data_IF_707330825466
#
_entry.id   IF_707330825466
#
_cell.length_a   1.000
_cell.length_b   1.000
_cell.length_c   1.000
_cell.angle_alpha   90.00
_cell.angle_beta   90.00
_cell.angle_gamma   90.00
#
_symmetry.space_group_name_H-M   'P 1'
#
loop_
_entity.id
_entity.type
_entity.pdbx_description
1 polymer ?
#
# COMPACT_ATOMS: atom_id res chain seq x y z
N UNK A 1 -18.90 2.50 -7.28
CA UNK A 1 -18.78 2.71 -6.31
C UNK A 1 -18.44 2.18 -5.23
N UNK A 2 -16.94 2.43 -4.66
CA UNK A 2 -15.84 1.52 -3.49
C UNK A 2 -16.15 1.76 -1.94
N UNK A 3 -16.71 0.69 -1.39
CA UNK A 3 -16.95 0.98 0.52
C UNK A 3 -15.93 -0.11 0.94
N UNK A 4 -14.92 1.38 1.75
CA UNK A 4 -14.00 0.76 3.07
C UNK A 4 -14.69 0.50 4.15
N UNK A 5 -15.12 -0.55 4.57
CA UNK A 5 -15.64 -1.19 5.95
C UNK A 5 -14.04 -0.92 6.93
N UNK A 6 -14.86 -0.46 8.39
CA UNK A 6 -13.93 -0.54 9.46
C UNK A 6 -13.27 -1.61 9.80
N UNK A 7 -12.14 -1.72 9.85
CA UNK A 7 -11.24 -2.91 10.89
C UNK A 7 -11.88 -3.32 12.36
N UNK A 8 -12.00 -4.79 12.35
CA UNK A 8 -11.97 -5.05 13.74
C UNK A 8 -12.18 -6.39 13.65
N UNK A 9 -12.32 -6.58 15.48
CA UNK A 9 -11.87 -8.34 15.65
C UNK A 9 -12.99 -9.14 15.05
N UNK A 10 -14.10 -8.91 14.62
CA UNK A 10 -14.77 -9.99 13.87
C UNK A 10 -14.41 -10.55 12.58
N UNK A 11 -13.51 -9.60 11.95
CA UNK A 11 -12.92 -9.85 10.63
C UNK A 11 -11.52 -10.62 10.49
N UNK A 12 -11.78 -11.97 9.54
CA UNK A 12 -10.30 -12.68 9.78
C UNK A 12 -10.66 -13.22 8.12
N UNK A 13 -9.44 -12.83 7.19
CA UNK A 13 -7.86 -12.28 7.82
C UNK A 13 -7.64 -11.23 8.04
N UNK A 14 -6.74 -10.52 9.02
CA UNK A 14 -6.33 -9.43 9.53
C UNK A 14 -5.17 -8.82 9.13
N UNK A 15 -4.50 -7.83 9.26
CA UNK A 15 -3.13 -7.58 9.18
C UNK A 15 -2.38 -6.56 10.22
N UNK A 16 -0.73 -7.24 10.28
CA UNK A 16 -0.43 -6.51 11.66
C UNK A 16 -0.52 -4.92 11.21
N UNK A 17 0.08 -3.75 12.35
CA UNK A 17 0.20 -2.44 12.08
C UNK A 17 1.41 -2.69 11.08
N UNK A 18 0.81 -1.52 10.54
CA UNK A 18 1.60 -0.88 9.35
C UNK A 18 3.29 -0.55 9.83
N UNK A 19 4.58 -1.29 9.66
CA UNK A 19 5.57 -0.40 10.02
C UNK A 19 6.40 -0.29 8.86
N UNK A 20 7.66 0.29 8.70
CA UNK A 20 8.91 0.04 7.73
C UNK A 20 7.72 1.32 5.75
N UNK A 21 6.43 2.16 6.08
CA UNK A 21 5.90 2.58 5.30
C UNK A 21 5.48 1.22 3.91
N UNK A 22 5.20 -0.47 4.68
CA UNK A 22 4.62 -1.33 3.88
C UNK A 22 3.18 -1.42 3.49
N UNK A 23 2.39 -0.89 4.33
CA UNK A 23 0.88 -0.73 3.82
C UNK A 23 0.20 -0.71 2.40
N UNK A 24 1.02 0.20 1.55
CA UNK A 24 0.27 0.49 0.38
C UNK A 24 0.74 -0.90 -0.67
N UNK A 25 2.00 -1.23 -0.77
CA UNK A 25 2.63 -2.19 -1.73
C UNK A 25 2.16 -3.84 -0.66
N UNK A 26 2.26 -4.13 0.42
CA UNK A 26 1.46 -5.42 1.04
C UNK A 26 0.31 -5.44 0.88
N UNK A 27 -0.46 -4.24 1.50
CA UNK A 27 -2.19 -4.40 1.60
C UNK A 27 -2.50 -3.99 0.75
N UNK A 28 -1.64 -3.51 -0.53
CA UNK A 28 -2.57 -2.83 -1.91
C UNK A 28 -2.27 -4.05 -2.84
N UNK A 29 -1.61 -4.63 -2.57
CA UNK A 29 -1.27 -6.19 -3.56
C UNK A 29 -2.06 -7.61 -3.31
N UNK A 30 -2.19 -7.56 -2.01
CA UNK A 30 -3.32 -8.37 -1.72
C UNK A 30 -4.58 -8.36 -2.29
N UNK A 31 -5.04 -6.91 -2.07
CA UNK A 31 -6.33 -6.34 -2.49
C UNK A 31 -6.23 -6.76 -4.10
N UNK A 32 -4.93 -6.55 -4.85
CA UNK A 32 -5.01 -6.63 -6.58
C UNK A 32 -5.15 -8.19 -6.37
N UNK A 33 -4.60 -8.89 -5.89
CA UNK A 33 -4.52 -9.99 -5.79
C UNK A 33 -6.15 -10.65 -6.01
N UNK A 34 -6.76 -10.70 -5.06
CA UNK A 34 -7.84 -10.81 -4.44
C UNK A 34 -8.82 -9.86 -5.73
N UNK A 35 -8.85 -9.14 -6.48
CA UNK A 35 -9.52 -8.46 -7.36
C UNK A 35 -9.23 -9.22 -8.68
N UNK A 36 -8.10 -9.55 -9.09
CA UNK A 36 -7.52 -10.17 -10.36
C UNK A 36 -8.09 -11.72 -10.39
N UNK A 37 -8.61 -12.37 -9.03
CA UNK A 37 -9.51 -13.57 -9.02
C UNK A 37 -10.51 -13.55 -9.24
N UNK A 38 -11.28 -12.70 -8.81
CA UNK A 38 -12.77 -11.79 -9.40
C UNK A 38 -12.78 -11.76 -10.86
N UNK A 39 -11.86 -10.94 -10.87
CA UNK A 39 -11.65 -10.77 -12.51
C UNK A 39 -11.57 -11.84 -13.71
N UNK A 40 -10.84 -13.30 -13.13
CA UNK A 40 -10.50 -14.10 -13.87
C UNK A 40 -11.90 -14.88 -14.20
N UNK A 41 -12.43 -15.20 -12.82
CA UNK A 41 -13.64 -15.30 -12.69
C UNK A 41 -15.05 -15.27 -13.58
N UNK A 42 -15.06 -13.92 -13.59
CA UNK A 42 -15.96 -13.15 -14.52
C UNK A 42 -15.95 -13.62 -15.80
N UNK A 43 -14.31 -12.97 -16.27
CA UNK A 43 -14.05 -12.79 -17.65
C UNK A 43 -14.30 -14.39 -17.77
N UNK A 44 -13.88 -15.85 -17.35
CA UNK A 44 -14.27 -16.91 -17.96
C UNK A 44 -16.11 -17.27 -17.96
N UNK A 45 -16.58 -17.03 -16.86
CA UNK A 45 -18.20 -17.27 -17.19
C UNK A 45 -18.96 -15.83 -18.66
N UNK A 46 -18.52 -14.71 -18.36
CA UNK A 46 -18.64 -13.83 -19.69
C UNK A 46 -18.43 -14.62 -21.04
N UNK A 47 -17.00 -14.78 -21.11
CA UNK A 47 -16.97 -15.69 -22.11
C UNK A 47 -17.31 -16.70 -22.94
N UNK A 48 -17.69 -17.80 -21.86
CA UNK A 48 -18.82 -19.05 -22.02
C UNK A 48 -20.46 -18.37 -22.40
N UNK A 49 -20.81 -17.38 -21.84
CA UNK A 49 -22.43 -16.63 -22.17
C UNK A 49 -22.40 -16.25 -23.39
N UNK A 50 -20.57 -15.53 -23.98
CA UNK A 50 -20.56 -14.84 -25.18
C UNK A 50 -20.93 -16.17 -26.43
N UNK A 51 -20.14 -16.69 -26.12
CA UNK A 51 -20.04 -18.20 -26.84
C UNK A 51 -20.90 -19.00 -27.07
N UNK A 52 -21.73 -19.16 -26.23
CA UNK A 52 -22.89 -20.05 -26.05
C UNK A 52 -24.13 -18.71 -26.92
N UNK A 53 -24.20 -17.65 -26.83
CA UNK A 53 -25.13 -17.17 -27.70
C UNK A 53 -24.82 -17.14 -29.30
N UNK A 54 -23.17 -17.37 -29.69
CA UNK A 54 -22.92 -17.87 -30.91
C UNK A 54 -22.75 -19.14 -31.39
N UNK A 55 -24.00 -19.52 -31.60
CA UNK A 55 -24.15 -21.15 -32.17
C UNK A 55 -23.02 -21.78 -32.98
N UNK A 56 -21.90 -20.89 -33.50
CA UNK A 56 -21.00 -21.33 -35.05
C UNK A 56 -19.77 -21.70 -34.62
N UNK A 57 -19.26 -20.86 -33.30
CA UNK A 57 -17.91 -21.12 -33.16
C UNK A 57 -17.51 -21.49 -31.42
N UNK A 58 -16.97 -22.64 -31.03
CA UNK A 58 -17.13 -22.83 -30.04
C UNK A 58 -15.72 -22.36 -29.68
N UNK A 59 -14.71 -21.91 -29.29
CA UNK A 59 -13.18 -21.39 -29.19
C UNK A 59 -13.11 -20.34 -29.07
N UNK A 60 -13.61 -19.27 -29.32
CA UNK A 60 -12.99 -17.97 -29.41
C UNK A 60 -12.59 -17.66 -27.83
N UNK A 61 -11.20 -17.39 -28.07
CA UNK A 61 -10.28 -16.66 -26.78
C UNK A 61 -10.66 -15.22 -26.44
N UNK A 62 -11.64 -14.69 -25.64
CA UNK A 62 -11.84 -13.38 -25.82
C UNK A 62 -10.83 -12.21 -24.42
N UNK A 63 -10.48 -11.10 -25.11
CA UNK A 63 -9.17 -10.12 -24.20
C UNK A 63 -10.43 -9.17 -23.46
N UNK A 64 -10.89 -9.90 -22.15
CA UNK A 64 -11.57 -9.12 -21.57
C UNK A 64 -11.28 -7.86 -20.86
N UNK A 65 -11.57 -6.78 -20.74
CA UNK A 65 -11.32 -5.85 -20.58
C UNK A 65 -12.43 -5.24 -18.99
N UNK A 66 -12.17 -4.45 -17.90
CA UNK A 66 -12.97 -3.74 -16.94
C UNK A 66 -12.60 -2.34 -17.32
N UNK A 67 -13.30 -1.41 -17.75
CA UNK A 67 -13.41 -0.03 -17.83
C UNK A 67 -14.46 1.11 -17.59
N UNK A 68 -14.42 2.23 -17.08
CA UNK A 68 -15.73 2.63 -17.01
C UNK A 68 -17.01 1.97 -16.93
N UNK A 69 -16.94 1.58 -16.19
CA UNK A 69 -17.98 0.50 -15.20
C UNK A 69 -18.81 -0.25 -16.41
N UNK A 70 -18.02 -0.42 -17.23
CA UNK A 70 -18.01 -1.67 -18.66
C UNK A 70 -17.17 -2.97 -18.40
N UNK A 71 -17.69 -4.08 -18.87
CA UNK A 71 -16.63 -4.96 -19.43
C UNK A 71 -17.15 -5.45 -20.88
N UNK A 72 -15.87 -5.63 -21.44
CA UNK A 72 -16.09 -5.52 -23.04
C UNK A 72 -14.78 -6.27 -23.35
N UNK A 73 -15.53 -6.75 -24.33
CA UNK A 73 -14.33 -8.13 -25.36
C UNK A 73 -13.86 -6.69 -26.40
N UNK A 74 -12.38 -6.77 -26.10
CA UNK A 74 -11.15 -5.74 -26.76
C UNK A 74 -11.58 -6.66 -28.41
N UNK A 75 -11.90 -7.72 -28.77
CA UNK A 75 -11.55 -8.57 -30.27
C UNK A 75 -13.24 -8.26 -30.94
N UNK A 76 -14.31 -8.44 -30.04
CA UNK A 76 -15.53 -8.08 -30.62
C UNK A 76 -16.30 -7.41 -29.92
N UNK A 77 -16.37 -5.96 -30.34
CA UNK A 77 -16.96 -4.84 -29.71
C UNK A 77 -18.46 -5.18 -29.51
N UNK A 78 -19.21 -5.72 -30.03
CA UNK A 78 -20.96 -6.00 -29.91
C UNK A 78 -21.02 -7.25 -28.44
N UNK A 79 -19.96 -7.19 -27.97
CA UNK A 79 -19.80 -8.05 -26.88
C UNK A 79 -19.41 -7.09 -25.62
N UNK A 80 -20.23 -6.16 -25.35
CA UNK A 80 -20.37 -5.15 -24.17
C UNK A 80 -21.33 -5.12 -23.12
N UNK A 81 -21.15 -5.48 -21.56
CA UNK A 81 -21.99 -5.79 -20.82
C UNK A 81 -21.82 -4.48 -19.21
N UNK A 82 -22.78 -3.36 -19.26
CA UNK A 82 -22.79 -3.37 -17.71
C UNK A 82 -21.62 -3.89 -16.71
N UNK A 83 -21.36 -3.13 -15.92
CA UNK A 83 -20.20 -3.71 -14.76
C UNK A 83 -21.97 -4.61 -13.34
N UNK A 84 -23.27 -3.74 -13.23
CA UNK A 84 -23.76 -3.82 -12.88
C UNK A 84 -24.72 -5.25 -13.49
N UNK A 85 -24.77 -4.90 -14.64
CA UNK A 85 -25.55 -6.43 -15.13
C UNK A 85 -24.95 -7.74 -15.10
N UNK A 86 -23.38 -7.59 -15.40
CA UNK A 86 -22.38 -8.82 -15.31
C UNK A 86 -22.56 -8.75 -14.10
N UNK A 87 -22.27 -8.43 -12.88
CA UNK A 87 -22.24 -9.07 -11.29
C UNK A 87 -23.85 -9.17 -10.99
N UNK A 88 -24.81 -8.59 -11.90
CA UNK A 88 -26.37 -9.98 -11.38
C UNK A 88 -26.36 -11.38 -12.21
N UNK A 89 -25.62 -11.00 -13.67
CA UNK A 89 -25.77 -12.50 -14.47
C UNK A 89 -24.95 -13.65 -13.02
N UNK A 90 -23.55 -13.04 -12.98
CA UNK A 90 -22.65 -13.69 -12.32
C UNK A 90 -23.61 -14.32 -10.82
N UNK A 91 -23.98 -13.37 -10.00
CA UNK A 91 -24.31 -14.04 -9.06
C UNK A 91 -25.74 -15.16 -8.90
N UNK A 92 -26.51 -14.94 -10.42
CA UNK A 92 -27.71 -15.87 -10.77
C UNK A 92 -27.46 -17.02 -11.43
N UNK A 93 -25.72 -17.08 -12.07
CA UNK A 93 -24.85 -18.61 -12.22
C UNK A 93 -24.13 -18.98 -10.84
N UNK A 94 -24.49 -18.51 -9.76
CA UNK A 94 -23.71 -19.05 -8.55
C UNK A 94 -22.46 -19.02 -8.80
N UNK A 95 -21.81 -17.88 -9.04
CA UNK A 95 -20.02 -17.43 -9.52
C UNK A 95 -19.85 -16.99 -8.25
N UNK A 96 -18.68 -16.96 -7.23
CA UNK A 96 -18.25 -16.58 -6.42
C UNK A 96 -18.05 -15.23 -6.54
N UNK A 97 -18.48 -14.07 -5.76
CA UNK A 97 -17.80 -12.65 -6.14
C UNK A 97 -17.28 -12.28 -5.15
N UNK A 98 -16.57 -13.25 -4.63
CA UNK A 98 -15.67 -12.45 -3.25
C UNK A 98 -14.30 -13.08 -3.08
N UNK A 99 -13.26 -12.98 -3.04
CA UNK A 99 -11.73 -13.65 -2.50
C UNK A 99 -11.42 -12.74 -1.39
N UNK A 100 -10.10 -13.67 -0.73
CA UNK A 100 -9.16 -13.20 0.02
C UNK A 100 -8.20 -12.98 -0.76
N UNK A 101 -7.70 -12.45 -0.59
CA UNK A 101 -6.15 -12.00 -1.25
C UNK A 101 -4.81 -12.06 -0.24
N UNK A 102 -3.70 -12.71 -0.69
CA UNK A 102 -2.48 -12.84 -0.33
C UNK A 102 -0.96 -12.06 -0.99
N UNK A 103 -0.26 -11.45 -0.49
CA UNK A 103 0.90 -11.10 -0.85
C UNK A 103 2.16 -11.66 -0.26
N UNK A 104 3.08 -11.91 -0.95
CA UNK A 104 4.37 -12.22 -0.13
C UNK A 104 5.60 -11.74 -1.22
N UNK A 105 6.02 -10.57 -0.28
CA UNK A 105 6.87 -10.23 -1.17
C UNK A 105 8.29 -10.99 -1.88
N UNK A 106 8.76 -10.72 -3.22
CA UNK A 106 9.45 -11.71 -3.54
C UNK A 106 11.13 -11.16 -3.67
N UNK A 107 11.61 -12.21 -3.85
CA UNK A 107 13.04 -12.35 -3.59
C UNK A 107 13.71 -11.77 -2.82
N UNK A 108 13.17 -11.90 -1.01
CA UNK A 108 13.90 -11.67 -0.44
C UNK A 108 14.18 -12.91 0.70
N UNK A 109 15.20 -12.43 1.68
CA UNK A 109 15.68 -13.68 2.55
C UNK A 109 16.99 -12.96 3.30
N UNK A 110 16.67 -13.62 5.00
CA UNK A 110 17.86 -12.76 5.78
C UNK A 110 18.15 -14.54 6.44
N UNK A 111 19.53 -14.76 6.18
CA UNK A 111 20.05 -15.89 7.39
C UNK A 111 20.70 -15.01 8.68
N UNK A 112 20.08 -15.28 9.82
CA UNK A 112 19.85 -15.05 10.81
C UNK A 112 21.85 -15.27 11.51
N UNK A 113 21.69 -16.30 11.20
CA UNK A 113 23.06 -17.12 11.98
C UNK A 113 24.12 -16.07 11.06
N UNK A 114 24.85 -15.96 9.58
CA UNK A 114 25.11 -15.37 9.15
C UNK A 114 25.00 -13.94 9.14
N UNK A 115 23.88 -13.79 9.40
CA UNK A 115 23.64 -11.88 9.79
C UNK A 115 23.64 -11.34 7.97
N UNK A 116 23.42 -12.49 6.92
CA UNK A 116 23.30 -11.46 5.76
C UNK A 116 22.48 -12.24 4.83
N UNK A 117 22.12 -11.36 3.41
CA UNK A 117 20.86 -11.78 2.57
C UNK A 117 20.60 -10.61 2.05
N UNK A 118 19.55 -10.88 1.56
CA UNK A 118 18.62 -10.02 0.94
C UNK A 118 17.29 -9.34 1.60
N UNK A 119 16.99 -8.59 2.62
CA UNK A 119 15.92 -8.10 3.74
C UNK A 119 15.19 -7.57 2.54
N UNK A 120 15.25 -6.70 1.40
CA UNK A 120 14.49 -5.19 1.33
C UNK A 120 14.24 -5.94 -0.13
N UNK A 121 13.15 -5.48 -1.00
CA UNK A 121 12.65 -5.56 -2.27
C UNK A 121 13.11 -4.61 -2.78
N UNK A 122 12.88 -3.21 -2.59
CA UNK A 122 13.43 -2.38 -3.31
C UNK A 122 13.83 -1.14 -1.98
N UNK A 123 14.61 0.05 -3.04
CA UNK A 123 14.79 1.00 -1.77
C UNK A 123 14.69 2.27 -2.43
N UNK A 124 14.21 3.25 -0.89
CA UNK A 124 13.96 4.73 -1.52
C UNK A 124 15.15 5.39 -1.26
N UNK A 125 15.38 6.05 -2.46
CA UNK A 125 16.63 7.37 -2.45
C UNK A 125 16.24 8.41 -2.06
N UNK A 126 17.45 9.26 -1.04
CA UNK A 126 16.71 10.73 -0.78
C UNK A 126 18.18 11.26 -0.40
N UNK A 127 18.39 12.65 -0.59
CA UNK A 127 19.11 13.36 0.27
C UNK A 127 18.15 14.44 0.78
N UNK A 128 18.65 14.99 1.97
CA UNK A 128 18.31 16.37 2.57
C UNK A 128 19.42 17.40 2.67
N UNK A 129 19.61 18.36 2.69
CA UNK A 129 20.46 19.15 3.11
C UNK A 129 19.66 20.48 3.81
N UNK A 130 20.37 20.45 5.47
CA UNK A 130 20.13 21.65 6.11
C UNK A 130 21.09 22.61 6.34
N UNK A 131 20.61 23.73 6.61
CA UNK A 131 21.74 24.82 6.86
C UNK A 131 21.09 25.74 8.14
N UNK A 132 22.06 25.78 8.88
CA UNK A 132 22.29 25.74 10.20
C UNK A 132 22.88 27.00 11.15
N UNK A 133 22.16 27.56 11.84
CA UNK A 133 23.18 29.03 12.26
C UNK A 133 23.63 28.11 14.18
N UNK A 134 24.62 28.29 14.13
CA UNK A 134 25.37 28.59 15.57
C UNK A 134 25.82 29.15 16.05
N UNK A 135 25.67 29.48 17.50
CA UNK A 135 25.95 30.32 18.72
C UNK A 135 27.25 29.78 18.81
N UNK A 136 28.67 30.06 18.30
CA UNK A 136 29.50 29.60 19.04
C UNK A 136 30.23 29.92 20.53
N UNK A 137 29.46 30.82 21.02
CA UNK A 137 29.59 31.11 22.52
C UNK A 137 28.41 30.07 23.48
N UNK A 138 27.02 30.13 22.87
CA UNK A 138 26.16 29.53 23.62
C UNK A 138 25.72 27.54 23.48
N UNK A 139 26.22 26.98 22.24
CA UNK A 139 26.01 26.07 21.69
C UNK A 139 24.64 25.95 21.10
N UNK A 140 23.62 27.45 21.32
CA UNK A 140 22.44 27.10 20.11
C UNK A 140 22.62 27.42 19.26
N UNK A 141 21.73 26.35 18.17
CA UNK A 141 21.38 26.62 17.39
C UNK A 141 19.99 26.89 16.57
N UNK A 142 19.54 27.36 15.49
CA UNK A 142 18.57 27.62 14.66
C UNK A 142 18.90 26.80 13.39
N UNK A 143 17.38 26.03 12.85
CA UNK A 143 17.63 25.90 11.65
C UNK A 143 17.10 26.78 10.80
N UNK A 144 17.77 27.22 9.66
CA UNK A 144 17.31 28.28 8.95
C UNK A 144 16.63 27.69 8.12
N UNK A 145 17.19 26.80 7.10
CA UNK A 145 16.59 25.74 5.98
C UNK A 145 16.81 24.49 5.48
N UNK A 146 15.74 23.70 5.53
CA UNK A 146 15.81 22.07 4.58
C UNK A 146 15.62 22.31 3.23
N UNK A 147 16.25 21.59 2.55
CA UNK A 147 15.51 21.04 1.12
C UNK A 147 15.85 19.31 1.54
N UNK A 148 14.78 18.84 0.93
CA UNK A 148 14.49 17.51 0.73
C UNK A 148 14.33 16.94 -1.00
N UNK A 149 15.11 15.97 -1.12
CA UNK A 149 14.81 15.17 -2.40
C UNK A 149 14.55 14.17 -2.44
N UNK A 150 13.87 13.02 -2.54
CA UNK A 150 13.00 12.14 -1.86
C UNK A 150 12.19 11.11 -3.39
N UNK A 151 12.45 10.14 -3.41
CA UNK A 151 12.02 8.77 -4.30
C UNK A 151 11.09 8.55 -4.08
N UNK A 152 9.85 8.84 -3.87
CA UNK A 152 8.69 7.81 -3.36
C UNK A 152 7.85 7.02 -4.70
N UNK A 153 8.47 7.16 -5.75
CA UNK A 153 7.65 5.64 -6.50
C UNK A 153 6.95 6.72 -7.38
N UNK A 154 5.94 6.19 -7.87
CA UNK A 154 4.76 6.19 -8.64
C UNK A 154 3.91 6.83 -7.65
N UNK A 155 3.84 8.36 -7.24
CA UNK A 155 2.47 8.59 -6.07
C UNK A 155 1.20 8.17 -6.63
N UNK A 156 0.32 7.16 -4.90
CA UNK A 156 -0.67 7.43 -5.40
C UNK A 156 -1.79 8.32 -4.78
N UNK A 157 -0.99 9.31 -3.40
CA UNK A 157 -1.62 10.77 -3.30
C UNK A 157 -0.45 11.78 -3.19
N UNK A 158 -0.04 12.38 -3.94
CA UNK A 158 1.00 13.32 -3.68
C UNK A 158 1.45 14.22 -1.76
N UNK A 159 0.25 14.49 -1.76
CA UNK A 159 -0.13 15.38 -0.28
C UNK A 159 0.35 14.68 0.76
N UNK A 160 -0.16 12.85 0.34
CA UNK A 160 0.01 12.61 1.59
C UNK A 160 1.81 12.23 1.89
N UNK A 161 2.25 11.64 0.45
CA UNK A 161 3.82 11.54 0.37
C UNK A 161 4.57 12.43 0.65
N UNK A 162 3.97 13.91 0.75
CA UNK A 162 4.75 14.90 1.01
C UNK A 162 4.48 14.95 2.33
N UNK A 163 3.25 14.94 3.38
CA UNK A 163 3.47 15.07 4.73
C UNK A 163 4.26 13.57 5.32
N UNK A 164 4.28 12.45 4.80
CA UNK A 164 5.48 11.52 5.25
C UNK A 164 6.67 11.73 5.16
N UNK A 165 7.14 13.15 4.18
CA UNK A 165 8.95 13.55 4.07
C UNK A 165 8.78 14.44 5.03
N UNK A 166 7.91 15.21 5.64
CA UNK A 166 8.25 16.17 6.81
C UNK A 166 7.98 15.73 7.43
N UNK A 167 7.00 14.77 8.09
CA UNK A 167 6.78 14.37 9.14
C UNK A 167 8.19 13.48 9.60
N UNK A 168 8.64 12.84 8.85
CA UNK A 168 10.00 12.09 9.11
C UNK A 168 11.07 13.05 9.49
N UNK A 169 11.06 14.14 8.85
CA UNK A 169 12.44 15.09 8.98
C UNK A 169 12.31 16.02 9.76
N UNK A 170 10.89 15.91 10.84
CA UNK A 170 11.03 17.06 12.09
C UNK A 170 10.89 15.68 12.94
N UNK A 171 10.98 14.45 13.17
CA UNK A 171 10.86 13.92 13.82
C UNK A 171 12.27 13.24 14.01
N UNK A 172 12.90 13.28 12.77
CA UNK A 172 14.37 13.05 13.30
C UNK A 172 15.35 14.47 13.31
N UNK A 173 14.20 15.65 13.09
CA UNK A 173 15.34 16.82 13.89
C UNK A 173 15.31 16.94 15.19
N UNK A 174 13.99 16.43 15.82
CA UNK A 174 13.40 16.49 17.35
C UNK A 174 15.30 15.38 17.72
N UNK A 175 14.64 14.27 17.42
CA UNK A 175 15.81 13.15 17.78
C UNK A 175 17.10 13.37 18.25
N UNK A 176 17.57 14.08 17.05
CA UNK A 176 19.12 14.84 17.07
C UNK A 176 19.01 16.21 18.06
N UNK A 177 18.14 16.82 18.35
CA UNK A 177 18.00 18.58 18.96
C UNK A 177 17.68 18.27 20.26
N UNK A 178 16.48 18.41 20.50
CA UNK A 178 15.62 18.57 21.37
C UNK A 178 14.92 17.05 22.32
N UNK A 179 14.75 16.34 21.86
CA UNK A 179 14.45 15.28 22.87
C UNK A 179 15.44 14.39 23.34
N UNK A 180 15.02 14.60 24.60
CA UNK A 180 16.24 13.81 26.02
C UNK A 180 15.22 12.53 26.62
N UNK A 181 15.50 11.50 26.79
CA UNK A 181 15.90 10.36 27.22
C UNK A 181 16.14 10.34 29.15
N UNK A 182 15.48 10.88 30.06
CA UNK A 182 16.10 10.65 31.33
C UNK A 182 15.86 9.37 31.73
N UNK A 183 16.31 9.22 33.02
CA UNK A 183 16.71 7.79 33.71
C UNK A 183 16.92 8.87 35.54
N UNK A 184 16.37 7.87 36.18
CA UNK A 184 16.64 8.21 37.62
C UNK A 184 18.16 7.36 37.80
N UNK A 185 18.43 7.61 39.15
CA UNK A 185 20.08 6.82 39.41
C UNK A 185 19.71 5.32 39.68
N UNK A 186 18.22 4.92 39.67
CA UNK A 186 17.73 3.46 40.05
C UNK A 186 17.36 2.90 38.39
N UNK A 187 18.03 3.28 37.55
CA UNK A 187 17.48 2.93 36.15
C UNK A 187 15.80 2.95 35.82
N UNK A 188 15.30 3.76 36.48
CA UNK A 188 13.67 4.20 36.25
C UNK A 188 13.78 5.02 35.01
N UNK A 189 13.12 4.65 34.08
CA UNK A 189 12.57 5.85 33.00
C UNK A 189 11.54 6.98 33.60
N UNK A 190 12.22 8.07 33.08
CA UNK A 190 11.15 9.00 33.54
C UNK A 190 10.39 10.12 32.80
N UNK A 191 11.14 9.97 31.36
CA UNK A 191 10.49 10.32 29.98
C UNK A 191 9.46 9.54 29.50
N UNK A 192 8.23 8.53 30.17
CA UNK A 192 7.53 7.65 30.25
C UNK A 192 6.58 7.96 29.49
N UNK A 193 5.83 9.35 29.21
CA UNK A 193 4.72 9.51 28.93
C UNK A 193 4.66 11.16 28.11
N UNK A 194 3.63 11.37 27.47
CA UNK A 194 3.22 12.76 26.55
C UNK A 194 3.88 13.88 27.53
N UNK A 195 3.50 13.68 28.96
CA UNK A 195 3.76 14.69 29.80
C UNK A 195 5.13 14.97 30.44
N UNK A 196 5.63 13.75 30.71
CA UNK A 196 6.65 13.79 30.69
C UNK A 196 8.34 13.97 30.02
N UNK A 197 7.84 13.60 28.44
CA UNK A 197 8.53 13.14 26.83
C UNK A 197 8.37 14.50 26.45
N UNK A 198 9.33 15.35 26.27
CA UNK A 198 9.59 16.64 25.95
C UNK A 198 10.35 16.84 24.11
N UNK A 199 9.55 17.31 23.41
CA UNK A 199 9.73 17.24 22.21
C UNK A 199 10.11 18.92 21.36
#
# INVERSE_FOLDING_TARGET
>A
KIKVNATNTSKVPNTSATAASSGSDMNGMAVKNAIDTIKERVSKELTKIWNEQQSNNPSIQSSIQFKDDFIFDTDHPDRRISFADAMLQMNLRQISLSSAGFYKTPNIGWDKIKGWGKPFFYYAFGMAVSEVLVDCLTGQHKLLRTDIVHDVGDSINPGIDMGQVEGGFVQGLGWCTTEEIKWDDKGNLMTHSPDTYKI
#
